data_IF_018311647435
#
_entry.id   IF_018311647435
#
_cell.length_a   1.000
_cell.length_b   1.000
_cell.length_c   1.000
_cell.angle_alpha   90.00
_cell.angle_beta   90.00
_cell.angle_gamma   90.00
#
_symmetry.space_group_name_H-M   'P 1'
#
loop_
_entity.id
_entity.type
_entity.pdbx_description
1 polymer ?
#
# COMPACT_ATOMS: atom_id res chain seq x y z
N UNK A 1 31.25 15.33 29.90
CA UNK A 1 32.24 15.45 29.47
C UNK A 1 33.18 14.56 28.47
N UNK A 2 33.19 15.29 27.19
CA UNK A 2 33.70 14.87 25.69
C UNK A 2 33.53 16.00 24.83
N UNK A 3 34.19 16.70 25.27
CA UNK A 3 34.80 18.04 24.55
C UNK A 3 35.27 17.92 23.40
N UNK A 4 34.68 17.92 21.70
CA UNK A 4 35.53 17.58 20.85
C UNK A 4 35.62 18.89 19.63
N UNK A 5 37.14 19.51 20.73
CA UNK A 5 37.20 20.84 20.04
C UNK A 5 38.26 20.53 18.70
N UNK A 6 37.57 20.53 17.39
CA UNK A 6 38.74 20.14 16.66
C UNK A 6 39.34 21.47 15.64
N UNK A 7 40.85 22.06 16.27
CA UNK A 7 41.49 22.80 15.81
C UNK A 7 42.12 23.01 14.41
N UNK A 8 41.45 23.61 13.11
CA UNK A 8 42.10 23.59 12.03
C UNK A 8 42.84 24.84 12.12
N UNK A 9 44.52 24.50 11.99
CA UNK A 9 45.23 25.63 11.53
C UNK A 9 45.55 26.13 10.34
N UNK A 10 44.50 26.34 9.17
CA UNK A 10 44.29 27.24 7.90
C UNK A 10 43.37 27.92 8.13
N UNK A 11 42.97 29.16 7.68
CA UNK A 11 42.14 30.01 7.21
C UNK A 11 40.81 30.29 8.32
N UNK A 12 41.20 31.81 9.26
CA UNK A 12 40.24 32.43 9.62
C UNK A 12 38.78 32.43 8.59
N UNK A 13 37.74 31.59 8.67
CA UNK A 13 36.91 32.02 8.11
C UNK A 13 35.66 31.62 9.09
N UNK A 14 35.11 32.28 10.31
CA UNK A 14 33.80 32.18 10.97
C UNK A 14 32.85 31.98 10.33
N UNK A 15 32.84 30.76 9.66
CA UNK A 15 31.89 29.82 9.09
C UNK A 15 30.36 30.09 10.25
N UNK A 16 29.88 31.19 10.23
CA UNK A 16 28.56 30.39 11.32
C UNK A 16 27.69 29.69 10.68
N UNK A 17 27.32 28.73 11.29
CA UNK A 17 25.76 28.28 11.33
C UNK A 17 25.32 27.09 9.96
N UNK A 18 26.10 26.48 9.67
CA UNK A 18 25.98 25.65 8.68
C UNK A 18 25.62 24.00 9.57
N UNK A 19 24.07 23.89 9.62
CA UNK A 19 23.87 22.44 10.44
C UNK A 19 24.50 21.17 10.07
N UNK A 20 25.04 20.42 10.06
CA UNK A 20 25.64 19.01 10.24
C UNK A 20 24.66 18.49 9.72
N UNK A 21 23.08 18.54 9.74
CA UNK A 21 22.40 18.32 9.01
C UNK A 21 21.92 18.52 7.43
N UNK A 22 22.60 19.59 7.29
CA UNK A 22 22.28 19.84 5.43
C UNK A 22 23.27 18.53 4.63
N UNK A 23 22.47 17.58 4.61
CA UNK A 23 22.85 16.60 3.43
C UNK A 23 22.10 17.04 2.34
N UNK A 24 22.62 18.02 1.64
CA UNK A 24 22.74 18.13 0.10
C UNK A 24 23.50 16.85 -0.93
N UNK A 25 23.60 15.75 -0.25
CA UNK A 25 23.29 14.34 -0.81
C UNK A 25 21.64 14.24 -1.43
N UNK A 26 21.30 14.37 -2.49
CA UNK A 26 20.26 14.09 -3.08
C UNK A 26 19.88 12.32 -2.43
N UNK A 27 18.82 12.97 -1.45
CA UNK A 27 18.34 11.73 -1.01
C UNK A 27 17.95 11.18 -2.38
N UNK A 28 18.51 9.52 -3.00
CA UNK A 28 18.16 8.68 -3.70
C UNK A 28 16.94 7.52 -3.03
N UNK A 29 15.97 8.37 -2.78
CA UNK A 29 14.40 7.35 -2.75
C UNK A 29 14.11 6.71 -3.87
N UNK A 30 14.53 5.42 -3.40
CA UNK A 30 13.54 4.41 -4.41
C UNK A 30 12.05 4.96 -4.66
N UNK A 31 11.10 6.03 -5.54
CA UNK A 31 9.96 5.85 -5.76
C UNK A 31 9.40 5.01 -6.35
N UNK A 32 8.10 5.06 -6.52
CA UNK A 32 6.88 4.42 -7.55
C UNK A 32 7.63 4.38 -8.38
N UNK A 33 7.31 3.56 -9.35
CA UNK A 33 7.50 3.62 -10.87
C UNK A 33 6.58 4.26 -11.93
N UNK A 34 7.33 4.69 -12.77
CA UNK A 34 6.96 5.29 -13.70
C UNK A 34 5.87 4.37 -14.83
N UNK A 35 5.06 4.49 -15.79
CA UNK A 35 4.38 3.69 -16.53
C UNK A 35 5.47 2.73 -17.35
N UNK A 36 6.40 3.87 -18.09
CA UNK A 36 7.53 2.73 -18.66
C UNK A 36 8.36 2.26 -17.85
N UNK A 37 8.61 2.73 -16.94
CA UNK A 37 9.85 1.70 -15.42
C UNK A 37 8.45 0.46 -15.41
N UNK A 38 7.07 0.68 -14.99
CA UNK A 38 6.86 -0.42 -14.86
C UNK A 38 6.91 -1.29 -15.64
N UNK A 39 6.51 -1.00 -16.74
CA UNK A 39 6.28 -1.92 -18.27
C UNK A 39 7.97 -2.42 -18.55
N UNK A 40 9.13 -2.13 -18.55
CA UNK A 40 10.43 -2.32 -18.64
C UNK A 40 10.33 -3.52 -17.22
N UNK A 41 9.92 -3.33 -16.28
CA UNK A 41 10.00 -4.78 -15.21
C UNK A 41 9.09 -5.79 -15.57
N UNK A 42 7.78 -5.64 -16.36
CA UNK A 42 6.97 -7.13 -16.87
C UNK A 42 7.98 -7.56 -18.20
N UNK A 43 8.75 -6.42 -19.05
CA UNK A 43 9.65 -7.28 -20.05
C UNK A 43 10.30 -8.21 -19.72
N UNK A 44 11.22 -7.80 -18.60
CA UNK A 44 11.75 -8.35 -18.08
C UNK A 44 11.36 -10.03 -17.72
N UNK A 45 10.30 -9.72 -17.11
CA UNK A 45 9.52 -10.76 -16.55
C UNK A 45 9.13 -11.97 -17.63
N UNK A 46 8.99 -10.91 -19.18
CA UNK A 46 8.81 -11.67 -20.39
C UNK A 46 10.11 -12.23 -20.86
N UNK A 47 11.32 -12.14 -20.69
CA UNK A 47 12.54 -12.47 -21.06
C UNK A 47 12.98 -13.69 -20.31
N UNK A 48 12.35 -13.58 -18.75
CA UNK A 48 12.38 -14.62 -17.99
C UNK A 48 11.70 -15.72 -17.83
N UNK A 49 10.36 -15.84 -18.23
CA UNK A 49 9.24 -16.88 -18.05
C UNK A 49 9.26 -16.87 -19.88
N UNK A 50 9.78 -16.29 -21.23
CA UNK A 50 9.03 -16.70 -21.64
C UNK A 50 7.24 -15.96 -22.36
N UNK A 51 6.47 -15.25 -21.36
CA UNK A 51 5.08 -15.16 -21.29
C UNK A 51 5.11 -13.95 -21.75
N UNK A 52 4.38 -13.88 -22.85
CA UNK A 52 4.01 -12.56 -23.65
C UNK A 52 3.15 -11.78 -22.97
N UNK A 53 3.04 -10.81 -22.86
CA UNK A 53 1.86 -9.89 -22.27
C UNK A 53 1.27 -8.75 -22.86
N UNK A 54 -0.58 -8.95 -23.05
CA UNK A 54 -1.32 -8.14 -24.10
C UNK A 54 -1.27 -6.63 -23.95
N UNK A 55 -1.23 -5.73 -24.55
CA UNK A 55 -0.99 -4.69 -23.75
C UNK A 55 -2.28 -3.42 -23.14
N UNK A 56 -3.58 -4.36 -22.90
CA UNK A 56 -4.37 -4.33 -22.04
C UNK A 56 -3.74 -4.68 -20.37
N UNK A 57 -2.82 -5.90 -20.87
CA UNK A 57 -2.71 -6.87 -19.25
C UNK A 57 -1.44 -5.45 -18.85
N UNK A 58 -0.54 -5.02 -19.64
CA UNK A 58 0.43 -4.06 -19.36
C UNK A 58 -0.57 -3.17 -18.46
N UNK A 59 -1.31 -2.22 -19.48
CA UNK A 59 -2.11 -0.84 -19.03
C UNK A 59 -2.93 -1.36 -17.58
N UNK A 60 -3.59 -2.59 -17.02
CA UNK A 60 -3.83 -3.60 -15.81
C UNK A 60 -3.41 -3.57 -14.46
N UNK A 61 -2.30 -3.82 -15.20
CA UNK A 61 -0.91 -4.11 -13.87
C UNK A 61 -0.53 -2.62 -13.46
N UNK A 62 -0.27 -1.54 -14.30
CA UNK A 62 -0.27 -0.11 -14.07
C UNK A 62 -1.19 0.15 -13.09
N UNK A 63 -2.25 0.15 -13.75
CA UNK A 63 -4.14 1.26 -13.46
C UNK A 63 -3.62 0.38 -11.95
N UNK A 64 -3.85 -1.21 -11.91
CA UNK A 64 -3.91 -1.47 -10.04
C UNK A 64 -3.06 -1.34 -9.52
N UNK A 65 -2.04 -0.84 -9.84
CA UNK A 65 -0.89 -0.83 -8.93
C UNK A 65 0.10 0.49 -8.66
N UNK A 66 -0.43 1.50 -9.70
CA UNK A 66 0.33 3.06 -9.92
C UNK A 66 2.00 2.91 -9.64
N UNK A 67 2.52 2.24 -10.44
CA UNK A 67 3.95 1.85 -10.08
C UNK A 67 4.60 1.36 -8.65
N UNK A 68 3.84 0.79 -7.59
CA UNK A 68 4.69 0.18 -6.47
C UNK A 68 5.18 -1.40 -7.01
N UNK A 69 6.60 -0.75 -6.89
CA UNK A 69 7.44 -1.81 -7.05
C UNK A 69 7.25 -2.89 -6.73
N UNK A 70 7.32 -3.10 -6.02
CA UNK A 70 6.55 -4.63 -4.64
C UNK A 70 4.90 -5.23 -5.10
N UNK A 71 3.91 -4.22 -5.43
CA UNK A 71 2.84 -4.55 -6.38
C UNK A 71 3.01 -5.13 -7.89
N UNK A 72 4.10 -4.37 -8.39
CA UNK A 72 4.38 -4.63 -9.88
C UNK A 72 4.71 -6.32 -9.44
N UNK A 73 5.65 -6.25 -8.93
CA UNK A 73 6.13 -7.41 -9.08
C UNK A 73 5.45 -8.95 -8.07
N UNK A 74 4.41 -8.75 -7.40
CA UNK A 74 3.84 -9.49 -6.32
C UNK A 74 2.23 -10.18 -7.72
N UNK A 75 1.73 -9.14 -8.45
CA UNK A 75 1.23 -9.49 -9.79
C UNK A 75 1.89 -10.12 -10.26
N UNK A 76 3.02 -9.68 -11.43
CA UNK A 76 3.90 -10.27 -12.13
C UNK A 76 4.32 -12.10 -11.87
N UNK A 77 4.27 -12.16 -10.20
CA UNK A 77 4.36 -13.57 -9.80
C UNK A 77 2.92 -14.44 -10.15
N UNK A 78 2.25 -13.86 -9.47
CA UNK A 78 1.22 -14.33 -9.24
C UNK A 78 0.18 -14.78 -9.98
N UNK A 79 0.45 -13.63 -11.52
CA UNK A 79 -0.19 -14.26 -12.75
C UNK A 79 0.51 -15.41 -13.43
N UNK A 80 1.71 -14.83 -13.73
CA UNK A 80 3.01 -16.34 -13.95
C UNK A 80 2.73 -17.63 -13.76
N UNK A 81 2.44 -17.64 -12.04
CA UNK A 81 2.82 -19.17 -11.49
C UNK A 81 1.40 -19.61 -12.16
N UNK A 82 0.40 -18.71 -11.55
CA UNK A 82 -1.67 -19.29 -12.10
C UNK A 82 -1.27 -19.63 -13.66
N UNK A 83 -0.75 -18.86 -14.78
CA UNK A 83 -0.63 -19.37 -15.81
C UNK A 83 0.57 -20.20 -15.85
N UNK A 84 0.50 -21.72 -16.03
CA UNK A 84 1.48 -22.68 -16.42
C UNK A 84 1.30 -22.59 -18.05
N UNK A 85 0.87 -22.46 -18.91
CA UNK A 85 1.24 -22.39 -20.12
C UNK A 85 2.14 -21.13 -20.85
N UNK A 86 3.36 -21.70 -20.93
CA UNK A 86 3.99 -20.56 -21.28
C UNK A 86 3.76 -19.92 -22.90
N UNK A 87 3.18 -20.44 -23.59
CA UNK A 87 2.97 -20.23 -24.83
C UNK A 87 1.59 -18.95 -24.70
N UNK A 88 0.58 -19.05 -24.19
CA UNK A 88 -0.58 -18.34 -24.05
C UNK A 88 0.06 -17.03 -23.59
N UNK A 89 -0.64 -15.41 -24.37
CA UNK A 89 -0.47 -14.39 -23.75
C UNK A 89 -0.89 -14.24 -22.48
N UNK A 90 -0.64 -13.21 -21.84
CA UNK A 90 -1.55 -13.15 -20.87
C UNK A 90 -2.55 -11.74 -21.04
N UNK A 91 -3.42 -11.80 -20.62
CA UNK A 91 -4.48 -11.32 -20.67
C UNK A 91 -5.01 -10.11 -19.71
N UNK A 92 -5.77 -9.40 -19.59
CA UNK A 92 -6.31 -8.35 -18.52
C UNK A 92 -7.01 -8.59 -17.34
N UNK A 93 -7.71 -9.62 -17.95
CA UNK A 93 -8.60 -10.48 -17.50
C UNK A 93 -7.85 -11.53 -15.80
N UNK A 94 -6.54 -12.30 -16.81
CA UNK A 94 -5.38 -13.04 -15.93
C UNK A 94 -5.11 -11.84 -14.60
N UNK A 95 -4.91 -10.57 -14.57
CA UNK A 95 -4.36 -9.65 -14.30
C UNK A 95 -5.17 -9.50 -13.03
N UNK A 96 -6.58 -9.26 -13.96
CA UNK A 96 -8.28 -9.07 -12.52
C UNK A 96 -8.25 -10.26 -11.44
N UNK A 97 -7.88 -11.78 -12.08
CA UNK A 97 -8.07 -12.64 -11.35
C UNK A 97 -6.77 -12.76 -10.02
N UNK A 98 -5.69 -12.55 -10.40
CA UNK A 98 -4.28 -12.55 -10.07
C UNK A 98 -4.97 -11.38 -8.70
N UNK A 99 -4.63 -10.16 -9.55
CA UNK A 99 -5.72 -8.83 -8.11
C UNK A 99 -6.49 -9.08 -6.76
N UNK A 100 -7.15 -9.98 -7.07
CA UNK A 100 -8.69 -10.62 -6.88
C UNK A 100 -7.80 -11.83 -5.65
N UNK A 101 -6.78 -12.36 -6.09
CA UNK A 101 -6.32 -13.36 -5.29
C UNK A 101 -5.01 -12.88 -4.18
N UNK A 102 -4.48 -11.51 -4.41
CA UNK A 102 -3.43 -10.66 -4.09
C UNK A 102 -4.52 -10.62 -2.61
N UNK A 103 -5.73 -9.92 -2.84
CA UNK A 103 -5.91 -9.02 -2.07
C UNK A 103 -6.91 -10.06 -0.89
N UNK A 104 -6.96 -10.96 -1.53
CA UNK A 104 -7.73 -12.15 -0.58
C UNK A 104 -6.70 -13.15 0.04
N UNK A 105 -5.74 -13.21 -0.24
CA UNK A 105 -4.49 -13.50 0.31
C UNK A 105 -3.96 -12.60 1.90
N UNK A 106 -4.27 -11.66 1.55
CA UNK A 106 -3.61 -10.29 2.44
C UNK A 106 -2.08 -11.03 2.97
N UNK A 107 -1.31 -11.43 1.36
CA UNK A 107 0.23 -11.90 1.35
C UNK A 107 0.82 -11.21 2.71
N UNK A 108 1.95 -12.05 3.10
CA UNK A 108 2.85 -11.88 3.83
C UNK A 108 3.57 -10.50 4.33
N UNK A 109 3.91 -9.58 3.01
CA UNK A 109 4.07 -8.03 3.06
C UNK A 109 3.01 -7.07 3.39
N UNK A 110 1.60 -7.40 2.83
CA UNK A 110 0.34 -7.19 3.10
C UNK A 110 -0.14 -6.75 4.71
N UNK A 111 0.65 -8.01 5.36
CA UNK A 111 -0.18 -8.18 6.66
C UNK A 111 0.61 -7.19 7.22
N UNK A 112 2.39 -6.77 7.11
CA UNK A 112 3.27 -6.26 7.60
C UNK A 112 2.44 -4.41 7.68
N UNK A 113 2.18 -4.14 6.53
CA UNK A 113 0.92 -2.91 6.21
C UNK A 113 -0.11 -2.60 6.88
N UNK A 114 -0.89 -4.23 6.77
CA UNK A 114 -1.69 -4.17 7.58
C UNK A 114 -1.82 -3.51 9.59
N UNK A 115 -0.59 -4.08 9.46
CA UNK A 115 0.17 -3.58 10.87
C UNK A 115 0.49 -2.47 11.49
N UNK A 116 0.77 -1.73 9.95
CA UNK A 116 0.60 -0.42 9.89
C UNK A 116 -0.25 0.09 9.94
N UNK A 117 -1.32 0.13 9.35
CA UNK A 117 -2.62 0.37 9.03
C UNK A 117 -3.57 0.28 10.76
N UNK A 118 -3.40 -0.34 11.71
CA UNK A 118 -3.79 -0.22 12.80
C UNK A 118 -2.85 0.93 14.00
N UNK A 119 -1.57 1.71 13.15
CA UNK A 119 -1.23 2.92 14.09
C UNK A 119 -1.94 3.88 13.90
N UNK A 120 -2.35 4.42 15.71
CA UNK A 120 -3.23 6.03 15.44
C UNK A 120 -2.92 7.07 14.60
N UNK A 121 -1.81 6.98 14.37
CA UNK A 121 -1.44 8.09 13.38
C UNK A 121 -1.30 7.92 11.73
N UNK A 122 -1.94 6.98 11.53
CA UNK A 122 -2.27 6.49 10.01
C UNK A 122 -4.05 5.88 10.14
N UNK A 123 -4.40 5.48 11.57
CA UNK A 123 -6.05 5.61 10.97
C UNK A 123 -6.69 6.78 11.00
N UNK A 124 -6.18 7.85 11.96
CA UNK A 124 -6.27 9.20 11.69
C UNK A 124 -6.28 10.28 10.08
N UNK A 125 -5.81 9.46 9.46
CA UNK A 125 -5.56 9.38 8.18
C UNK A 125 -6.89 8.37 7.02
N UNK A 126 -6.80 7.87 7.75
CA UNK A 126 -7.17 6.98 6.46
C UNK A 126 -9.19 6.97 7.04
N UNK A 127 -9.21 7.10 8.37
CA UNK A 127 -11.15 7.23 8.52
C UNK A 127 -11.64 8.69 8.18
N UNK A 128 -10.53 9.42 7.65
CA UNK A 128 -11.20 10.89 7.04
C UNK A 128 -11.90 10.66 5.38
N UNK A 129 -10.88 10.18 4.96
CA UNK A 129 -10.66 9.63 3.30
C UNK A 129 -11.90 8.22 2.76
N UNK A 130 -12.11 7.31 4.15
CA UNK A 130 -12.50 6.26 3.31
C UNK A 130 -13.82 7.11 3.99
N UNK A 131 -14.70 8.35 4.90
CA UNK A 131 -15.67 9.14 4.92
C UNK A 131 -16.47 9.77 4.09
N UNK A 132 -15.09 10.31 3.30
CA UNK A 132 -15.11 11.41 1.83
C UNK A 132 -15.27 12.94 2.87
N UNK A 133 -15.02 13.13 3.84
CA UNK A 133 -14.77 13.98 5.00
C UNK A 133 -12.94 14.50 4.85
N UNK A 134 -13.35 15.32 3.20
CA UNK A 134 -11.92 15.76 2.64
C UNK A 134 -11.58 16.49 3.32
N UNK A 135 -11.66 17.19 4.57
CA UNK A 135 -11.37 18.15 5.96
C UNK A 135 -10.29 17.90 6.00
N UNK A 136 -9.07 18.47 5.32
CA UNK A 136 -7.93 19.49 5.06
C UNK A 136 -7.04 19.95 6.73
N UNK A 137 -8.52 19.95 7.15
CA UNK A 137 -8.16 21.30 8.70
C UNK A 137 -8.16 20.07 10.25
N UNK A 138 -8.38 18.84 9.75
CA UNK A 138 -7.78 17.64 11.14
C UNK A 138 -6.62 16.86 10.87
N UNK A 139 -6.02 16.82 9.67
CA UNK A 139 -4.86 15.89 9.69
C UNK A 139 -4.06 16.88 9.66
N UNK A 140 -2.66 15.91 10.67
CA UNK A 140 -1.62 16.41 11.07
C UNK A 140 -0.51 16.22 9.77
N UNK A 141 -0.29 17.41 9.31
CA UNK A 141 0.82 17.07 8.02
C UNK A 141 1.97 16.22 8.13
N UNK A 142 2.22 15.92 9.54
CA UNK A 142 3.64 14.78 10.06
C UNK A 142 2.90 13.32 9.71
N UNK A 143 1.58 12.94 9.89
CA UNK A 143 0.83 11.60 9.98
C UNK A 143 0.55 11.70 8.31
N UNK A 144 0.24 12.28 7.54
CA UNK A 144 0.12 12.84 6.08
C UNK A 144 1.22 12.32 5.33
N UNK A 145 2.25 12.98 5.72
CA UNK A 145 3.64 12.60 4.98
C UNK A 145 3.85 11.28 5.10
N UNK A 146 4.00 10.82 6.95
CA UNK A 146 4.10 9.48 6.87
C UNK A 146 3.48 8.29 6.03
N UNK A 147 2.72 8.67 6.19
CA UNK A 147 1.49 7.87 5.18
C UNK A 147 1.90 7.93 4.12
N UNK A 148 2.24 8.98 3.42
CA UNK A 148 2.73 9.11 2.38
C UNK A 148 3.62 8.34 1.65
N UNK A 149 4.69 8.21 2.90
CA UNK A 149 6.05 7.81 2.68
C UNK A 149 6.07 6.11 3.22
N UNK A 150 4.67 5.73 3.69
CA UNK A 150 4.67 4.13 3.41
C UNK A 150 4.08 3.72 2.26
N UNK A 151 3.59 5.04 1.21
CA UNK A 151 3.15 4.38 0.14
C UNK A 151 1.51 4.34 0.20
N UNK A 152 0.93 4.25 1.18
CA UNK A 152 -0.82 3.91 1.27
C UNK A 152 -1.30 5.21 0.59
N UNK A 153 -0.66 6.29 0.26
CA UNK A 153 -1.45 7.79 -0.09
C UNK A 153 -0.82 8.75 -0.87
N UNK A 154 -1.05 9.03 -2.09
CA UNK A 154 -0.98 9.67 -2.89
C UNK A 154 -1.46 11.59 -2.55
N UNK A 155 -0.56 12.35 -2.35
CA UNK A 155 -0.92 13.74 -1.87
C UNK A 155 -1.38 14.73 -2.81
N UNK A 156 -0.85 14.54 -4.17
CA UNK A 156 -1.58 15.26 -5.23
C UNK A 156 -1.91 14.75 -6.58
N UNK A 157 -3.17 15.31 -7.15
CA UNK A 157 -4.00 16.64 -7.11
C UNK A 157 -4.81 17.02 -5.61
N UNK A 158 -4.85 15.42 -5.28
CA UNK A 158 -5.65 15.59 -4.21
C UNK A 158 -4.91 14.34 -3.33
N UNK A 159 -5.37 14.55 -1.85
CA UNK A 159 -4.98 13.35 -1.19
C UNK A 159 -6.02 11.89 -1.53
N UNK A 160 -5.78 11.04 -2.04
CA UNK A 160 -6.09 9.80 -1.78
C UNK A 160 -5.57 8.26 -1.86
N UNK A 161 -6.49 7.45 -1.67
CA UNK A 161 -5.37 6.19 -1.47
C UNK A 161 -4.83 5.93 -2.91
N UNK A 162 -3.51 5.68 -2.68
CA UNK A 162 -2.38 5.36 -3.58
C UNK A 162 -2.97 4.62 -5.13
N UNK A 163 -3.44 3.42 -4.83
CA UNK A 163 -3.56 2.43 -5.67
C UNK A 163 -5.14 1.66 -5.63
N UNK A 164 -6.15 1.30 -6.58
CA UNK A 164 -7.16 0.58 -6.34
C UNK A 164 -6.31 -0.76 -5.26
N UNK A 165 -6.06 -1.62 -5.53
CA UNK A 165 -5.23 -2.72 -4.91
C UNK A 165 -5.43 -2.28 -3.02
N UNK A 166 -5.11 -1.14 -2.68
CA UNK A 166 -5.36 -0.79 -1.26
C UNK A 166 -6.89 0.05 -1.19
N UNK A 167 -7.29 0.47 -2.21
CA UNK A 167 -8.46 1.26 -1.84
C UNK A 167 -9.77 -0.30 -1.61
N UNK A 168 -9.49 -1.71 -1.55
CA UNK A 168 -10.43 -2.65 -1.91
C UNK A 168 -9.68 -3.55 -0.63
N UNK A 169 -8.50 -3.37 -0.74
CA UNK A 169 -7.62 -4.25 0.76
C UNK A 169 -7.89 -2.89 1.85
N UNK A 170 -7.85 -1.99 1.91
CA UNK A 170 -7.78 -0.79 3.41
C UNK A 170 -9.07 -1.17 4.51
N UNK A 171 -10.09 -1.26 3.80
CA UNK A 171 -11.80 -0.93 4.54
C UNK A 171 -11.86 -2.50 5.27
N UNK A 172 -11.15 -3.71 3.81
CA UNK A 172 -11.65 -4.79 4.94
C UNK A 172 -10.66 -4.97 6.18
N UNK A 173 -9.37 -4.88 6.22
CA UNK A 173 -8.10 -4.85 6.95
C UNK A 173 -8.88 -4.33 8.07
N UNK A 174 -9.28 -3.06 8.31
CA UNK A 174 -9.94 -1.87 9.42
C UNK A 174 -11.10 -2.85 9.68
N UNK A 175 -12.20 -3.58 8.87
CA UNK A 175 -13.40 -4.73 9.34
C UNK A 175 -12.90 -5.76 10.33
N UNK A 176 -11.70 -6.26 9.82
CA UNK A 176 -11.10 -7.46 10.06
C UNK A 176 -11.11 -7.35 11.77
N UNK A 177 -9.74 -6.04 11.61
CA UNK A 177 -9.52 -6.14 12.62
C UNK A 177 -10.06 -5.13 14.21
N UNK A 178 -11.18 -4.76 13.43
CA UNK A 178 -12.67 -4.38 13.71
C UNK A 178 -12.97 -5.76 14.79
N UNK A 179 -13.96 -6.54 14.01
CA UNK A 179 -13.96 -7.52 14.93
C UNK A 179 -13.03 -8.63 15.83
N UNK A 180 -11.69 -8.66 15.84
CA UNK A 180 -10.85 -9.24 16.73
C UNK A 180 -11.46 -7.99 17.99
N UNK A 181 -11.35 -6.84 17.99
CA UNK A 181 -11.71 -5.90 19.15
C UNK A 181 -13.22 -6.07 19.71
N UNK A 182 -14.25 -6.33 18.41
CA UNK A 182 -15.11 -6.44 19.08
C UNK A 182 -15.61 -8.15 18.47
N UNK A 183 -15.16 -8.87 19.05
CA UNK A 183 -15.92 -10.37 19.14
C UNK A 183 -17.41 -10.08 19.44
N UNK A 184 -18.11 -9.98 18.42
CA UNK A 184 -19.36 -9.71 17.80
C UNK A 184 -19.57 -11.09 17.94
N UNK A 185 -20.13 -11.42 18.97
CA UNK A 185 -20.59 -12.86 18.95
C UNK A 185 -22.18 -12.89 18.40
N UNK A 186 -21.69 -12.91 17.13
CA UNK A 186 -22.90 -13.82 15.87
C UNK A 186 -22.73 -15.31 16.09
N UNK A 187 -23.85 -15.66 16.33
CA UNK A 187 -24.74 -15.12 16.63
C UNK A 187 -25.91 -16.33 17.51
N UNK A 188 -26.10 -16.61 18.43
CA UNK A 188 -26.89 -17.68 19.18
C UNK A 188 -28.03 -17.46 18.79
N UNK A 189 -28.43 -16.35 17.96
CA UNK A 189 -29.73 -16.40 17.05
C UNK A 189 -29.76 -17.09 15.48
N UNK A 190 -28.94 -17.51 15.53
CA UNK A 190 -28.85 -18.14 13.74
C UNK A 190 -28.61 -19.79 14.01
N UNK A 191 -29.30 -20.52 13.58
CA UNK A 191 -29.03 -21.99 13.92
C UNK A 191 -29.49 -22.77 12.28
N UNK A 192 -28.46 -23.97 11.78
CA UNK A 192 -28.75 -24.08 10.12
C UNK A 192 -28.72 -22.61 9.01
N UNK A 193 -28.23 -21.68 9.32
CA UNK A 193 -28.10 -20.58 8.10
C UNK A 193 -29.20 -19.84 8.36
N UNK A 194 -30.43 -19.90 9.15
CA UNK A 194 -31.35 -19.96 9.57
C UNK A 194 -31.42 -18.79 10.62
N UNK A 195 -32.38 -17.76 10.44
CA UNK A 195 -32.96 -16.50 11.72
C UNK A 195 -33.46 -17.23 12.24
N UNK A 196 -33.04 -17.74 13.56
CA UNK A 196 -34.17 -17.82 14.91
C UNK A 196 -35.04 -16.73 15.85
N UNK A 197 -35.70 -16.10 14.98
CA UNK A 197 -36.50 -15.22 15.20
C UNK A 197 -36.81 -14.73 16.97
N UNK A 198 -37.22 -16.22 17.37
CA UNK A 198 -37.03 -16.13 19.04
C UNK A 198 -36.56 -15.19 20.18
N UNK A 199 -35.11 -15.90 19.61
CA UNK A 199 -33.40 -15.30 20.02
C UNK A 199 -33.47 -13.82 19.55
N UNK A 200 -33.87 -13.64 18.65
CA UNK A 200 -33.47 -12.07 17.90
C UNK A 200 -34.68 -11.28 18.97
N UNK A 201 -35.50 -11.42 19.17
CA UNK A 201 -36.68 -10.64 19.67
C UNK A 201 -36.29 -10.64 21.63
N UNK A 202 -35.13 -11.52 21.79
CA UNK A 202 -34.63 -11.18 23.43
C UNK A 202 -33.63 -10.81 23.10
N UNK A 203 -32.72 -10.08 22.12
CA UNK A 203 -31.22 -9.08 22.02
C UNK A 203 -31.96 -7.66 22.45
N UNK A 204 -32.68 -7.51 21.80
CA UNK A 204 -33.57 -6.14 21.99
C UNK A 204 -34.32 -5.77 23.40
#
# INVERSE_FOLDING_TARGET
>A
MCDYRIHSSAEKAVIAGGSAFNIKAKSLRLGDFDEGETRALLEQHTEDTEQAWSGEALAEVWRSTRGQPWLVNALAAEVTDTITNRGQTIEADDIFSAREVLIRRCDTHLDQLADKLREDRVRRVIEPLLSGESGSEALRVDDLQYSHDLGLFRLEPKVEIANPIYREMIPRELLNAHDEFLPLETVWFVEDGMLVMNRLMKAI
#
